data_IF_499268690808
#
_entry.id   IF_499268690808
#
_cell.length_a   1.000
_cell.length_b   1.000
_cell.length_c   1.000
_cell.angle_alpha   90.00
_cell.angle_beta   90.00
_cell.angle_gamma   90.00
#
_symmetry.space_group_name_H-M   'P 1'
#
loop_
_entity.id
_entity.type
_entity.pdbx_description
1 polymer ?
#
# COMPACT_ATOMS: atom_id res chain seq x y z
N UNK A 1 -45.20 7.74 -31.72
CA UNK A 1 -44.61 8.16 -30.78
C UNK A 1 -43.60 8.38 -29.86
N UNK A 2 -42.77 8.57 -29.54
CA UNK A 2 -41.10 8.79 -29.09
C UNK A 2 -41.62 7.98 -28.23
N UNK A 3 -40.01 6.85 -27.93
CA UNK A 3 -39.21 6.53 -27.09
C UNK A 3 -38.43 7.21 -26.28
N UNK A 4 -38.23 7.75 -25.30
CA UNK A 4 -37.47 8.48 -24.45
C UNK A 4 -36.33 7.80 -23.84
N UNK A 5 -35.36 8.11 -24.50
CA UNK A 5 -33.67 8.07 -24.34
C UNK A 5 -33.35 7.63 -22.49
N UNK A 6 -32.83 6.79 -21.93
CA UNK A 6 -32.24 7.01 -20.75
C UNK A 6 -31.49 8.28 -20.41
N UNK A 7 -31.87 8.84 -19.12
CA UNK A 7 -31.11 10.25 -18.47
C UNK A 7 -30.65 9.49 -17.01
N UNK A 8 -29.34 9.46 -17.02
CA UNK A 8 -28.89 9.22 -15.60
C UNK A 8 -28.97 10.88 -14.68
N UNK A 9 -29.15 11.36 -13.47
CA UNK A 9 -29.37 12.06 -12.85
C UNK A 9 -29.42 12.20 -11.33
N UNK A 10 -27.95 12.76 -11.09
CA UNK A 10 -27.28 13.04 -9.87
C UNK A 10 -27.55 14.38 -9.27
N UNK A 11 -28.87 13.94 -8.34
CA UNK A 11 -28.73 15.39 -7.32
C UNK A 11 -28.15 15.63 -6.24
N UNK A 12 -27.38 16.76 -5.72
CA UNK A 12 -26.64 16.75 -4.33
C UNK A 12 -27.83 18.38 -3.95
N UNK A 13 -28.51 17.94 -2.78
CA UNK A 13 -29.24 19.26 -2.41
C UNK A 13 -30.69 18.30 -2.31
N UNK A 14 -31.21 19.51 -1.32
CA UNK A 14 -32.67 19.39 -0.88
C UNK A 14 -33.57 19.41 -2.08
N UNK A 15 -34.46 18.93 -2.43
CA UNK A 15 -35.33 18.83 -3.52
C UNK A 15 -36.81 19.03 -3.14
N UNK A 16 -37.23 20.26 -4.31
CA UNK A 16 -38.72 20.70 -4.05
C UNK A 16 -39.70 19.35 -4.75
N UNK A 17 -40.90 19.38 -4.16
CA UNK A 17 -41.53 18.08 -4.73
C UNK A 17 -42.05 18.36 -6.48
N UNK A 18 -41.98 17.57 -7.49
CA UNK A 18 -42.33 17.52 -8.79
C UNK A 18 -43.04 16.78 -9.09
N UNK A 19 -45.05 16.87 -8.99
CA UNK A 19 -45.95 16.04 -9.36
C UNK A 19 -45.49 15.60 -11.13
N UNK A 20 -45.58 14.36 -11.43
CA UNK A 20 -45.51 13.89 -12.82
C UNK A 20 -46.82 12.48 -12.88
N UNK A 21 -47.63 12.64 -13.75
CA UNK A 21 -48.43 11.72 -14.30
C UNK A 21 -48.42 11.46 -15.61
N UNK A 22 -47.44 9.81 -15.80
CA UNK A 22 -47.49 9.30 -16.98
C UNK A 22 -48.39 8.24 -17.35
N UNK A 23 -48.84 8.46 -18.76
CA UNK A 23 -49.81 7.60 -19.48
C UNK A 23 -48.98 6.21 -20.42
N UNK A 24 -48.86 5.33 -19.89
CA UNK A 24 -48.32 4.18 -20.77
C UNK A 24 -46.90 3.79 -20.25
N UNK A 25 -46.77 2.51 -21.04
CA UNK A 25 -45.57 1.59 -20.32
C UNK A 25 -44.05 2.06 -19.81
N UNK A 26 -43.85 2.14 -19.21
CA UNK A 26 -42.36 2.93 -18.39
C UNK A 26 -41.06 2.19 -18.30
N UNK A 27 -39.94 1.98 -18.99
CA UNK A 27 -38.96 1.45 -18.48
C UNK A 27 -38.12 1.73 -17.43
N UNK A 28 -37.17 1.13 -16.55
CA UNK A 28 -36.68 2.00 -15.29
C UNK A 28 -36.02 3.02 -15.19
N UNK A 29 -36.18 3.83 -14.20
CA UNK A 29 -35.14 5.10 -13.78
C UNK A 29 -34.73 4.76 -12.61
N UNK A 30 -33.64 5.02 -12.67
CA UNK A 30 -32.62 4.42 -11.17
C UNK A 30 -31.95 6.17 -10.99
N UNK A 31 -32.60 6.53 -9.71
CA UNK A 31 -32.58 7.93 -9.48
C UNK A 31 -31.53 7.75 -7.64
N UNK A 32 -30.54 8.17 -7.81
CA UNK A 32 -29.77 8.33 -5.98
C UNK A 32 -29.58 9.62 -5.68
N UNK A 33 -30.21 9.94 -4.52
CA UNK A 33 -30.54 11.05 -3.75
C UNK A 33 -29.40 10.90 -2.33
N UNK A 34 -28.82 12.21 -2.30
CA UNK A 34 -27.70 12.49 -1.06
C UNK A 34 -28.88 13.65 -0.59
N UNK A 35 -28.88 13.39 0.53
CA UNK A 35 -30.07 14.42 1.52
C UNK A 35 -31.26 13.92 1.80
N UNK A 36 -32.08 14.74 3.02
CA UNK A 36 -32.80 14.89 3.76
C UNK A 36 -34.13 15.35 2.34
N UNK A 37 -34.73 13.56 2.18
CA UNK A 37 -35.78 13.86 1.42
C UNK A 37 -37.18 13.81 2.32
N UNK A 38 -38.03 13.91 1.33
CA UNK A 38 -39.43 13.86 1.74
C UNK A 38 -40.04 13.45 0.90
N UNK A 39 -41.02 11.78 1.35
CA UNK A 39 -41.30 10.88 0.18
C UNK A 39 -42.30 11.57 -1.43
N UNK A 40 -41.97 11.26 -2.30
CA UNK A 40 -42.69 11.81 -3.49
C UNK A 40 -43.72 10.60 -3.99
N UNK A 41 -44.90 11.00 -4.31
CA UNK A 41 -46.10 10.19 -4.71
C UNK A 41 -46.12 10.12 -5.91
N UNK A 42 -45.52 9.21 -6.90
CA UNK A 42 -45.61 8.79 -7.95
C UNK A 42 -47.00 7.78 -8.33
N UNK A 43 -48.08 8.52 -9.24
CA UNK A 43 -49.22 7.40 -9.38
C UNK A 43 -49.23 6.55 -11.09
N UNK A 44 -49.24 5.69 -10.83
CA UNK A 44 -49.29 4.70 -12.23
C UNK A 44 -50.39 4.45 -12.75
N UNK A 45 -50.86 4.15 -13.98
CA UNK A 45 -52.20 3.61 -14.10
C UNK A 45 -51.58 2.63 -15.46
N UNK A 46 -51.06 1.50 -15.27
CA UNK A 46 -50.67 0.64 -15.98
C UNK A 46 -49.62 -0.49 -15.44
N UNK A 47 -49.27 -1.69 -16.53
CA UNK A 47 -48.60 -3.18 -15.67
C UNK A 47 -46.88 -2.47 -15.26
N UNK A 48 -46.65 -2.67 -14.72
CA UNK A 48 -45.35 -2.60 -13.79
C UNK A 48 -44.69 -3.11 -13.27
N UNK A 49 -42.90 -3.25 -13.45
CA UNK A 49 -42.03 -4.05 -13.14
C UNK A 49 -41.52 -3.56 -11.54
N UNK A 50 -41.59 -3.54 -10.96
CA UNK A 50 -41.25 -3.02 -9.10
C UNK A 50 -39.61 -2.38 -9.27
N UNK A 51 -39.64 -0.69 -9.09
CA UNK A 51 -38.95 0.12 -8.32
C UNK A 51 -37.95 -0.38 -7.22
N UNK A 52 -36.70 -0.41 -7.38
CA UNK A 52 -35.75 -0.14 -6.11
C UNK A 52 -35.41 1.41 -5.80
N UNK A 53 -36.35 1.92 -4.71
CA UNK A 53 -35.48 3.40 -4.54
C UNK A 53 -34.48 3.22 -2.99
N UNK A 54 -33.21 3.66 -2.80
CA UNK A 54 -32.60 3.04 -1.56
C UNK A 54 -32.06 4.97 -1.12
N UNK A 55 -32.89 5.26 -0.02
CA UNK A 55 -32.54 6.48 0.79
C UNK A 55 -32.03 6.42 2.29
N UNK A 56 -30.24 6.63 2.27
CA UNK A 56 -30.38 6.93 3.00
C UNK A 56 -30.28 7.68 4.43
N UNK A 57 -31.05 7.27 5.53
CA UNK A 57 -31.32 8.44 6.43
C UNK A 57 -31.25 7.85 8.01
N UNK A 58 -30.06 8.83 8.58
CA UNK A 58 -30.04 8.42 10.12
C UNK A 58 -30.57 8.32 11.21
N UNK A 59 -31.56 7.21 11.75
CA UNK A 59 -32.81 7.53 12.85
C UNK A 59 -32.00 7.38 13.97
N UNK A 60 -32.23 8.37 14.67
CA UNK A 60 -31.99 8.18 16.19
C UNK A 60 -33.14 7.35 16.79
N UNK A 61 -32.98 6.21 17.68
CA UNK A 61 -33.64 5.53 18.50
C UNK A 61 -34.38 6.29 19.55
N UNK A 62 -35.66 6.30 19.59
CA UNK A 62 -36.61 6.63 20.84
C UNK A 62 -36.91 5.46 21.77
N UNK A 63 -36.41 5.73 23.27
CA UNK A 63 -36.74 4.89 24.27
C UNK A 63 -38.30 4.59 24.52
N UNK A 64 -39.01 3.49 24.48
CA UNK A 64 -40.29 2.82 25.06
C UNK A 64 -39.69 1.94 26.35
N UNK A 65 -40.71 2.11 27.15
CA UNK A 65 -40.71 1.95 28.72
C UNK A 65 -40.56 -0.22 29.17
N UNK A 66 -40.19 -0.68 30.29
CA UNK A 66 -39.47 -1.28 30.51
C UNK A 66 -41.30 -2.17 30.81
N UNK A 67 -41.07 -3.84 30.86
CA UNK A 67 -41.57 -4.25 31.25
C UNK A 67 -40.97 -5.41 31.94
N UNK A 68 -40.83 -5.85 32.82
CA UNK A 68 -40.20 -6.68 33.84
C UNK A 68 -40.87 -8.14 33.85
N UNK A 69 -40.11 -9.43 33.03
CA UNK A 69 -39.95 -10.61 33.33
C UNK A 69 -38.93 -11.23 33.44
N UNK A 70 -38.29 -11.86 34.54
CA UNK A 70 -37.40 -12.72 34.76
C UNK A 70 -36.96 -13.58 34.03
N UNK A 71 -36.05 -13.42 33.17
CA UNK A 71 -35.61 -15.36 33.07
C UNK A 71 -34.06 -14.96 32.65
N UNK A 72 -32.93 -15.08 32.72
CA UNK A 72 -31.69 -14.94 32.89
C UNK A 72 -31.13 -16.25 31.60
N UNK A 73 -31.17 -16.01 30.84
CA UNK A 73 -30.26 -16.41 29.35
C UNK A 73 -29.03 -15.15 28.90
N UNK A 74 -28.06 -15.93 28.87
CA UNK A 74 -26.54 -15.13 28.28
C UNK A 74 -26.91 -14.55 27.04
N UNK A 75 -27.04 -12.90 27.15
CA UNK A 75 -26.94 -12.43 25.78
C UNK A 75 -25.54 -12.11 25.61
N UNK A 76 -25.39 -12.78 24.92
CA UNK A 76 -23.79 -12.44 24.13
C UNK A 76 -23.99 -11.36 23.28
N UNK A 77 -23.23 -10.19 23.65
CA UNK A 77 -23.28 -8.64 22.86
C UNK A 77 -22.86 -9.46 22.38
N UNK A 78 -23.55 -9.39 20.22
CA UNK A 78 -22.90 -9.61 19.06
C UNK A 78 -22.40 -8.16 19.32
N UNK A 79 -21.41 -7.88 19.90
CA UNK A 79 -20.96 -6.54 19.28
C UNK A 79 -20.24 -6.45 17.75
N UNK A 80 -21.15 -5.44 16.91
CA UNK A 80 -20.53 -4.70 15.80
C UNK A 80 -19.41 -5.15 15.37
N UNK A 81 -19.51 -6.69 14.25
CA UNK A 81 -18.69 -7.49 13.58
C UNK A 81 -17.88 -6.30 12.86
N UNK A 82 -16.67 -5.66 12.91
CA UNK A 82 -15.94 -4.91 12.28
C UNK A 82 -16.00 -5.75 10.86
N UNK A 83 -16.55 -5.26 9.47
CA UNK A 83 -16.40 -6.07 8.46
C UNK A 83 -14.81 -6.66 8.41
N UNK A 84 -14.36 -7.82 7.73
CA UNK A 84 -13.05 -7.74 8.00
C UNK A 84 -12.36 -7.18 6.80
N UNK A 85 -11.34 -6.74 6.54
CA UNK A 85 -10.71 -6.44 5.50
C UNK A 85 -10.58 -7.19 4.62
N UNK A 86 -11.03 -6.79 3.14
CA UNK A 86 -10.74 -7.91 2.04
C UNK A 86 -9.00 -8.38 1.83
N UNK A 87 -8.84 -9.77 2.14
CA UNK A 87 -8.04 -9.84 1.95
C UNK A 87 -7.47 -10.42 0.36
N UNK A 88 -6.32 -10.09 -0.39
CA UNK A 88 -6.20 -10.13 -1.60
C UNK A 88 -5.26 -10.92 -1.77
N UNK A 89 -5.11 -11.84 -2.89
CA UNK A 89 -3.93 -12.66 -3.32
C UNK A 89 -3.34 -12.28 -4.15
N UNK A 90 -1.90 -13.07 -4.44
CA UNK A 90 -1.31 -12.57 -5.98
C UNK A 90 -1.89 -13.17 -6.83
N UNK A 91 -3.05 -13.95 -6.65
CA UNK A 91 -3.58 -14.02 -8.14
C UNK A 91 -4.78 -13.54 -8.23
N UNK A 92 -5.19 -12.52 -7.38
CA UNK A 92 -6.42 -11.32 -7.41
C UNK A 92 -5.29 -10.14 -8.41
N UNK A 93 -4.30 -10.09 -7.88
CA UNK A 93 -3.36 -8.99 -8.22
C UNK A 93 -3.00 -9.59 -9.45
N UNK A 94 -2.77 -10.76 -10.49
CA UNK A 94 -2.83 -10.96 -11.67
C UNK A 94 -3.98 -11.28 -12.50
N UNK A 95 -5.27 -11.08 -11.94
CA UNK A 95 -6.17 -10.42 -12.61
C UNK A 95 -6.16 -9.04 -13.01
N UNK A 96 -6.16 -8.44 -12.11
CA UNK A 96 -5.92 -7.09 -11.99
C UNK A 96 -4.70 -6.40 -13.32
N UNK A 97 -3.85 -6.94 -13.21
CA UNK A 97 -2.50 -7.13 -14.43
C UNK A 97 -3.34 -7.22 -15.86
N UNK A 98 -4.66 -7.61 -15.81
CA UNK A 98 -5.14 -8.17 -17.28
C UNK A 98 -4.76 -9.53 -17.30
N UNK A 99 -4.41 -10.34 -16.77
CA UNK A 99 -4.09 -11.88 -17.01
C UNK A 99 -5.73 -12.34 -16.99
N UNK A 100 -5.85 -13.79 -18.38
CA UNK A 100 -6.54 -14.39 -18.52
C UNK A 100 -7.24 -15.08 -17.31
N UNK A 101 -8.40 -15.44 -16.25
CA UNK A 101 -9.08 -15.58 -15.54
C UNK A 101 -10.75 -16.78 -15.83
N UNK A 102 -10.73 -16.92 -16.87
CA UNK A 102 -11.77 -18.04 -17.36
C UNK A 102 -11.19 -19.35 -17.85
N UNK A 103 -10.22 -19.23 -18.76
CA UNK A 103 -9.63 -20.46 -19.17
C UNK A 103 -8.49 -21.41 -18.48
N UNK A 104 -9.20 -22.46 -18.39
CA UNK A 104 -8.64 -23.25 -17.71
C UNK A 104 -7.73 -24.34 -18.50
N UNK A 105 -6.59 -24.43 -18.18
CA UNK A 105 -5.55 -25.45 -18.49
C UNK A 105 -5.04 -26.17 -17.51
N UNK A 106 -5.31 -27.76 -17.50
CA UNK A 106 -5.33 -28.80 -16.46
C UNK A 106 -6.22 -28.10 -14.67
N UNK A 107 -6.86 -27.70 -14.95
CA UNK A 107 -7.89 -27.13 -14.25
C UNK A 107 -7.25 -25.87 -13.47
N UNK A 108 -6.66 -25.11 -13.48
CA UNK A 108 -6.05 -23.87 -13.30
C UNK A 108 -6.18 -22.46 -14.74
N UNK A 109 -6.63 -21.65 -13.72
CA UNK A 109 -6.62 -20.46 -15.14
C UNK A 109 -4.75 -20.10 -15.40
N UNK A 110 -5.12 -18.88 -16.40
CA UNK A 110 -3.46 -18.59 -16.74
C UNK A 110 -3.15 -17.47 -15.42
N UNK A 111 -4.05 -16.61 -14.65
CA UNK A 111 -3.51 -15.76 -13.25
C UNK A 111 -3.18 -16.99 -12.17
N UNK A 112 -3.64 -18.04 -11.82
CA UNK A 112 -3.33 -18.80 -11.17
C UNK A 112 -2.06 -20.08 -11.15
N UNK A 113 -1.69 -19.55 -12.57
CA UNK A 113 -1.21 -20.65 -12.73
C UNK A 113 0.81 -19.60 -12.69
N UNK A 114 0.45 -18.35 -13.27
CA UNK A 114 1.16 -17.21 -12.83
C UNK A 114 1.64 -17.03 -11.71
N UNK A 115 0.27 -16.42 -11.03
CA UNK A 115 0.32 -16.23 -9.16
C UNK A 115 1.40 -17.54 -8.46
N UNK A 116 1.05 -18.78 -8.71
CA UNK A 116 1.46 -19.81 -8.51
C UNK A 116 3.08 -20.23 -8.92
N UNK A 117 3.35 -20.18 -10.28
CA UNK A 117 4.39 -21.20 -10.74
C UNK A 117 5.90 -19.76 -10.18
N UNK A 118 5.42 -18.52 -10.44
CA UNK A 118 6.32 -17.66 -10.19
C UNK A 118 6.72 -16.59 -9.03
N UNK A 119 5.32 -17.15 -8.26
CA UNK A 119 5.02 -15.70 -6.98
C UNK A 119 4.90 -17.20 -5.85
N UNK A 120 4.69 -17.96 -6.06
CA UNK A 120 4.00 -19.40 -4.99
C UNK A 120 2.77 -18.34 -4.25
N UNK A 121 1.81 -17.46 -4.84
CA UNK A 121 0.89 -16.73 -3.92
C UNK A 121 1.26 -16.15 -2.92
N UNK A 122 2.39 -15.92 -2.92
CA UNK A 122 3.43 -15.34 -1.99
C UNK A 122 3.80 -13.86 -2.06
N UNK A 123 3.43 -13.08 -1.65
CA UNK A 123 4.04 -11.51 -1.40
C UNK A 123 5.12 -11.21 -1.14
N UNK A 124 5.72 -11.72 0.16
CA UNK A 124 7.23 -12.01 0.10
C UNK A 124 8.26 -12.46 -0.58
N UNK A 125 7.40 -13.44 -1.36
CA UNK A 125 8.29 -14.48 -2.54
C UNK A 125 8.19 -13.10 -4.21
N UNK A 126 7.40 -12.11 -4.10
CA UNK A 126 7.34 -11.55 -4.74
C UNK A 126 7.89 -10.08 -4.85
N UNK A 127 8.06 -9.59 -3.47
CA UNK A 127 8.91 -8.58 -4.01
C UNK A 127 10.52 -9.09 -3.86
N UNK A 128 11.37 -9.64 -3.70
CA UNK A 128 12.55 -10.52 -3.87
C UNK A 128 12.60 -10.89 -5.18
N UNK A 129 11.70 -11.40 -5.99
CA UNK A 129 11.65 -11.70 -7.23
C UNK A 129 12.53 -10.33 -8.31
N UNK A 130 13.92 -10.89 -8.79
CA UNK A 130 14.26 -9.70 -9.67
C UNK A 130 13.59 -9.66 -11.05
N UNK A 131 13.42 -8.33 -11.40
CA UNK A 131 13.14 -7.98 -13.07
C UNK A 131 13.24 -9.10 -13.99
N UNK A 132 14.64 -9.29 -14.36
CA UNK A 132 15.41 -10.57 -14.68
C UNK A 132 14.78 -11.75 -14.61
N UNK A 133 14.91 -12.43 -13.05
CA UNK A 133 14.24 -13.89 -13.21
C UNK A 133 12.67 -13.52 -13.85
N UNK A 134 11.34 -12.64 -13.65
CA UNK A 134 10.73 -12.34 -13.71
C UNK A 134 10.69 -12.66 -15.50
N UNK A 135 11.08 -11.44 -15.83
CA UNK A 135 11.45 -11.89 -17.45
C UNK A 135 11.69 -13.04 -17.94
N UNK A 136 12.58 -14.16 -17.72
CA UNK A 136 13.43 -15.45 -18.25
C UNK A 136 12.08 -16.34 -17.97
N UNK A 137 11.18 -16.16 -16.53
CA UNK A 137 9.94 -17.11 -16.54
C UNK A 137 8.96 -16.57 -17.49
N UNK A 138 8.49 -15.71 -17.71
CA UNK A 138 7.66 -15.26 -18.28
C UNK A 138 8.18 -15.17 -19.76
N UNK A 139 9.68 -15.44 -20.24
CA UNK A 139 9.89 -16.17 -21.65
C UNK A 139 9.69 -17.76 -21.88
N UNK A 140 10.16 -18.39 -20.68
CA UNK A 140 10.13 -19.31 -20.49
C UNK A 140 8.09 -20.01 -20.48
N UNK A 141 7.31 -19.51 -20.13
CA UNK A 141 6.30 -19.61 -20.26
C UNK A 141 5.72 -19.63 -21.63
N UNK A 142 6.04 -18.32 -22.03
CA UNK A 142 6.09 -18.15 -23.87
C UNK A 142 6.42 -19.08 -24.44
N UNK A 143 7.38 -19.63 -24.17
CA UNK A 143 8.19 -20.65 -25.00
C UNK A 143 7.59 -21.95 -25.24
N UNK A 144 7.03 -22.70 -24.00
CA UNK A 144 6.15 -23.72 -23.88
C UNK A 144 5.20 -24.18 -25.15
N UNK A 145 4.79 -25.42 -25.34
CA UNK A 145 4.00 -26.06 -26.49
C UNK A 145 2.80 -25.61 -25.71
N UNK A 146 1.50 -25.82 -26.53
CA UNK A 146 0.05 -25.76 -26.26
C UNK A 146 -0.31 -26.75 -25.66
N UNK A 147 0.30 -27.56 -25.85
CA UNK A 147 0.53 -29.03 -24.76
C UNK A 147 1.04 -28.73 -23.74
N UNK A 148 2.04 -28.09 -23.35
CA UNK A 148 2.32 -28.12 -22.02
C UNK A 148 1.66 -26.82 -21.17
N UNK A 149 0.83 -26.16 -21.79
CA UNK A 149 0.26 -24.57 -21.07
C UNK A 149 1.12 -23.60 -21.29
N UNK A 150 1.74 -23.39 -22.64
CA UNK A 150 1.94 -21.99 -22.93
C UNK A 150 0.84 -20.92 -22.96
N UNK A 151 2.26 -20.10 -22.41
CA UNK A 151 1.09 -18.23 -21.55
C UNK A 151 1.77 -17.16 -22.26
N UNK A 152 1.28 -16.83 -23.48
CA UNK A 152 1.62 -15.34 -24.01
C UNK A 152 0.98 -14.58 -23.51
N UNK A 153 1.79 -13.47 -22.68
CA UNK A 153 1.13 -12.13 -22.75
C UNK A 153 1.63 -11.19 -23.59
N UNK A 154 0.81 -9.68 -23.87
CA UNK A 154 0.68 -8.92 -24.65
C UNK A 154 1.73 -7.79 -23.63
N UNK A 155 3.16 -7.34 -23.86
CA UNK A 155 3.32 -6.43 -23.53
C UNK A 155 3.19 -5.29 -22.51
N UNK A 156 1.46 -4.80 -22.42
CA UNK A 156 1.14 -4.07 -21.51
C UNK A 156 0.75 -5.12 -20.27
N UNK A 157 0.61 -6.18 -20.33
CA UNK A 157 0.22 -6.75 -19.11
C UNK A 157 1.85 -7.37 -18.53
N UNK A 158 2.84 -7.36 -19.40
CA UNK A 158 3.99 -7.61 -18.53
C UNK A 158 5.38 -6.42 -18.05
N UNK A 159 4.07 -4.94 -18.57
CA UNK A 159 4.56 -3.85 -17.91
C UNK A 159 3.84 -3.92 -16.46
N UNK A 160 2.46 -4.25 -16.57
CA UNK A 160 1.73 -4.43 -15.05
C UNK A 160 2.23 -5.54 -14.02
N UNK A 161 2.42 -6.44 -14.72
CA UNK A 161 3.21 -7.35 -13.78
C UNK A 161 4.74 -6.87 -13.38
N UNK A 162 5.56 -6.19 -13.70
CA UNK A 162 6.35 -5.35 -13.30
C UNK A 162 6.57 -4.36 -12.72
N UNK A 163 5.31 -3.34 -12.45
CA UNK A 163 4.76 -2.80 -11.68
C UNK A 163 3.91 -3.18 -10.47
N UNK A 164 3.53 -4.54 -10.88
CA UNK A 164 2.91 -5.01 -9.14
C UNK A 164 4.08 -5.21 -8.64
N UNK A 165 5.03 -5.98 -8.89
CA UNK A 165 6.37 -6.42 -8.42
C UNK A 165 6.71 -5.01 -7.68
N UNK A 166 7.29 -3.76 -8.39
CA UNK A 166 7.35 -2.92 -8.09
C UNK A 166 6.91 -2.52 -6.47
N UNK A 167 5.46 -2.21 -6.53
CA UNK A 167 4.49 -2.27 -5.41
C UNK A 167 4.33 -3.24 -4.48
N UNK A 168 4.32 -4.24 -4.35
CA UNK A 168 4.80 -4.74 -3.50
C UNK A 168 6.26 -4.71 -2.87
N UNK A 169 7.25 -4.52 -3.14
CA UNK A 169 8.51 -4.07 -2.97
C UNK A 169 8.19 -2.52 -1.79
N UNK A 170 7.39 -1.68 -2.22
CA UNK A 170 7.22 -0.65 -1.93
C UNK A 170 6.24 -0.41 -0.57
N UNK A 171 5.23 -1.54 -0.61
CA UNK A 171 4.42 -1.93 0.45
C UNK A 171 5.26 -2.23 1.28
N UNK A 172 6.44 -3.08 1.18
CA UNK A 172 7.10 -3.99 2.32
C UNK A 172 8.32 -2.77 2.86
N UNK A 173 8.89 -1.84 1.79
CA UNK A 173 9.71 -0.51 2.59
C UNK A 173 9.18 0.01 3.52
N UNK A 174 7.50 0.20 3.23
CA UNK A 174 6.51 1.25 3.97
C UNK A 174 5.62 0.81 5.22
N UNK A 175 6.27 -1.07 5.56
CA UNK A 175 6.04 -1.55 6.78
C UNK A 175 4.13 -1.76 6.82
N UNK A 176 4.09 -2.14 5.45
CA UNK A 176 2.30 -2.14 5.02
C UNK A 176 2.31 -3.71 4.30
N UNK A 177 1.35 -4.07 4.47
CA UNK A 177 0.71 -5.43 4.50
C UNK A 177 0.00 -5.40 3.20
N UNK A 178 0.64 -5.81 1.57
CA UNK A 178 0.02 -5.67 0.32
C UNK A 178 -1.00 -6.34 0.26
N UNK A 179 -1.82 -7.58 0.93
CA UNK A 179 -3.20 -8.59 1.80
C UNK A 179 -3.93 -7.72 1.96
N UNK A 180 -3.74 -6.46 2.25
CA UNK A 180 -4.87 -5.46 2.75
C UNK A 180 -5.50 -4.44 1.59
N UNK A 181 -4.19 -4.05 0.84
CA UNK A 181 -4.54 -3.15 -0.25
C UNK A 181 -4.43 -3.72 -1.92
N UNK A 182 -5.59 -3.20 -2.24
CA UNK A 182 -5.53 -3.75 -3.84
C UNK A 182 -4.66 -3.18 -5.04
N UNK A 183 -3.80 -3.59 -5.87
CA UNK A 183 -3.05 -3.21 -6.82
C UNK A 183 -3.09 -2.17 -7.11
N UNK A 184 -2.83 -1.18 -7.45
CA UNK A 184 -3.81 0.09 -7.90
C UNK A 184 -3.02 0.15 -9.66
N UNK A 185 -3.38 -0.78 -10.32
CA UNK A 185 -2.99 -0.88 -11.79
C UNK A 185 -2.59 0.56 -12.99
N UNK A 186 -3.71 1.24 -12.69
CA UNK A 186 -3.87 2.65 -13.34
C UNK A 186 -2.48 3.42 -12.45
N UNK A 187 -1.50 2.91 -11.54
CA UNK A 187 -0.20 3.83 -11.13
C UNK A 187 0.94 2.84 -11.95
N UNK A 188 0.82 1.90 -12.78
CA UNK A 188 1.36 1.23 -13.41
C UNK A 188 2.64 2.14 -14.29
N UNK A 189 2.43 2.74 -14.47
CA UNK A 189 3.16 3.67 -15.51
C UNK A 189 4.35 4.64 -14.41
N UNK A 190 3.93 5.34 -13.49
CA UNK A 190 4.58 6.01 -12.04
C UNK A 190 5.53 4.94 -11.37
N UNK A 191 4.97 3.53 -11.03
CA UNK A 191 5.85 1.96 -10.31
C UNK A 191 7.12 2.22 -10.79
N UNK A 192 6.67 1.95 -12.55
CA UNK A 192 7.94 1.68 -13.29
C UNK A 192 8.77 2.90 -13.41
N UNK A 193 8.28 4.18 -13.22
CA UNK A 193 9.04 5.06 -13.50
C UNK A 193 9.98 5.28 -12.19
N UNK A 194 9.24 5.01 -11.07
CA UNK A 194 9.89 5.02 -9.84
C UNK A 194 11.31 3.50 -9.12
N UNK A 195 10.65 2.88 -10.11
CA UNK A 195 11.44 1.50 -10.15
C UNK A 195 12.92 1.76 -10.63
N UNK A 196 13.02 2.77 -11.79
CA UNK A 196 14.42 2.69 -12.55
C UNK A 196 15.06 4.10 -11.93
N UNK A 197 14.03 4.55 -10.78
CA UNK A 197 14.63 6.06 -10.39
C UNK A 197 15.27 5.22 -8.98
N UNK A 198 14.77 4.47 -8.12
CA UNK A 198 15.38 3.80 -7.31
C UNK A 198 16.60 2.73 -7.15
N UNK A 199 16.64 2.03 -8.36
CA UNK A 199 17.59 1.51 -9.22
C UNK A 199 19.02 2.22 -9.45
N UNK A 200 18.78 3.71 -9.64
CA UNK A 200 20.26 4.27 -10.48
C UNK A 200 20.53 4.91 -8.92
N UNK A 201 19.46 5.52 -7.78
CA UNK A 201 19.88 5.41 -6.58
C UNK A 201 20.69 4.57 -5.79
N UNK A 202 20.38 2.84 -6.00
CA UNK A 202 21.07 2.02 -5.76
C UNK A 202 22.80 2.04 -6.35
N UNK A 203 22.86 1.84 -7.58
CA UNK A 203 23.67 1.86 -8.08
C UNK A 203 24.45 2.70 -8.10
N UNK A 204 23.93 3.76 -7.87
CA UNK A 204 24.94 5.36 -7.84
C UNK A 204 25.37 5.37 -6.47
N UNK A 205 24.77 4.67 -5.15
CA UNK A 205 25.25 5.11 -3.87
C UNK A 205 26.44 5.20 -3.28
N UNK A 206 27.67 4.08 -4.28
CA UNK A 206 28.90 3.85 -3.77
C UNK A 206 29.62 5.31 -3.78
N UNK A 207 29.31 6.37 -5.55
CA UNK A 207 29.46 7.15 -5.71
C UNK A 207 29.39 8.30 -4.58
N UNK A 208 27.68 8.37 -4.57
CA UNK A 208 27.37 9.17 -3.99
C UNK A 208 27.46 9.46 -2.53
N UNK A 209 27.89 8.06 -1.83
CA UNK A 209 27.84 8.24 -0.16
C UNK A 209 29.76 8.63 0.06
N UNK A 210 30.85 8.50 -1.28
CA UNK A 210 31.82 8.82 -0.74
C UNK A 210 32.50 10.47 -1.46
N UNK A 211 31.27 10.84 -1.86
CA UNK A 211 31.23 11.98 -2.10
C UNK A 211 30.63 13.06 -0.65
N UNK A 212 29.83 12.49 -0.33
CA UNK A 212 28.91 12.87 1.17
C UNK A 212 29.82 12.31 2.33
N UNK A 213 30.96 11.83 2.57
CA UNK A 213 31.69 11.64 3.62
C UNK A 213 31.73 12.72 4.46
N UNK A 214 31.18 12.30 5.63
CA UNK A 214 31.09 13.44 6.89
C UNK A 214 32.45 13.91 7.03
N UNK A 215 33.00 14.76 7.99
CA UNK A 215 34.45 14.75 9.23
C UNK A 215 33.69 14.05 10.12
N UNK A 216 35.46 13.59 10.44
CA UNK A 216 35.52 13.29 11.93
C UNK A 216 35.10 13.76 12.86
N UNK A 217 34.07 13.12 13.93
CA UNK A 217 33.56 14.25 15.13
C UNK A 217 33.92 13.81 15.94
N UNK A 218 35.22 14.85 16.03
CA UNK A 218 36.41 15.02 16.98
C UNK A 218 35.93 15.93 18.13
N UNK A 219 36.79 16.04 19.33
CA UNK A 219 35.96 16.88 20.65
C UNK A 219 36.09 18.10 20.15
N UNK A 220 36.60 18.84 18.89
CA UNK A 220 36.80 20.15 18.87
C UNK A 220 35.31 20.44 17.93
N UNK A 221 34.60 19.53 17.15
CA UNK A 221 33.20 19.36 16.32
C UNK A 221 31.90 19.39 17.09
N UNK A 222 30.82 20.22 16.98
CA UNK A 222 30.14 20.59 18.06
C UNK A 222 29.05 19.31 16.87
N UNK A 223 28.08 18.72 17.65
CA UNK A 223 27.18 17.60 17.54
C UNK A 223 25.71 18.77 16.27
N UNK A 224 25.67 19.48 16.12
CA UNK A 224 25.02 20.09 15.74
C UNK A 224 25.55 20.71 14.15
N UNK A 225 26.81 21.08 13.78
CA UNK A 225 27.64 20.85 12.77
C UNK A 225 27.74 19.45 12.06
N UNK A 226 28.00 18.71 13.16
CA UNK A 226 28.71 17.25 12.67
C UNK A 226 27.06 16.12 12.20
N UNK A 227 25.92 16.03 12.92
CA UNK A 227 24.65 15.47 12.68
C UNK A 227 24.36 15.45 11.37
N UNK A 228 24.16 16.82 10.47
CA UNK A 228 23.20 17.25 9.63
C UNK A 228 24.07 16.09 8.16
N UNK A 229 25.69 16.29 8.62
CA UNK A 229 26.35 15.42 7.46
C UNK A 229 26.51 14.08 7.67
N UNK A 230 26.52 13.40 8.58
CA UNK A 230 26.41 12.00 9.02
C UNK A 230 24.55 11.53 8.17
N UNK A 231 23.83 12.83 8.99
CA UNK A 231 22.50 12.03 8.15
C UNK A 231 22.16 11.95 6.53
N UNK A 232 22.60 13.36 6.55
CA UNK A 232 23.22 13.09 4.74
C UNK A 232 23.86 11.97 4.26
N UNK A 233 25.06 11.46 4.52
CA UNK A 233 26.04 10.53 4.65
C UNK A 233 24.89 9.18 4.53
N UNK A 234 23.84 9.06 5.60
CA UNK A 234 23.47 7.89 5.72
C UNK A 234 21.78 7.78 4.38
N UNK A 235 21.68 8.79 3.77
CA UNK A 235 20.56 9.20 3.22
C UNK A 235 21.09 9.12 1.66
N UNK A 236 22.68 8.68 1.47
CA UNK A 236 23.12 8.26 -0.12
C UNK A 236 23.36 6.55 -0.10
N UNK A 237 23.33 5.90 1.50
CA UNK A 237 23.45 4.65 0.98
C UNK A 237 22.28 3.37 1.68
N UNK A 238 21.91 2.47 0.22
CA UNK A 238 20.58 2.11 0.89
C UNK A 238 21.18 0.74 1.32
N UNK A 239 19.97 0.66 2.77
CA UNK A 239 19.76 0.18 3.41
C UNK A 239 19.27 -1.32 2.55
N UNK A 240 18.81 -2.94 3.52
CA UNK A 240 18.91 -4.14 3.20
C UNK A 240 17.89 -3.84 1.87
N UNK A 241 16.41 -3.08 2.52
CA UNK A 241 15.53 -3.25 0.65
C UNK A 241 15.52 -2.28 0.00
N UNK A 242 16.73 -1.59 -0.10
CA UNK A 242 17.01 0.07 -0.45
C UNK A 242 16.30 1.35 -0.15
N UNK A 243 16.06 1.17 1.19
CA UNK A 243 15.27 2.28 1.81
C UNK A 243 16.52 3.26 2.75
N UNK A 244 17.16 4.10 2.53
CA UNK A 244 17.97 5.16 2.63
C UNK A 244 18.06 4.86 4.00
N UNK A 245 20.05 4.42 4.60
CA UNK A 245 19.95 4.46 5.90
C UNK A 245 19.53 5.37 7.06
N UNK A 246 19.27 6.34 6.64
CA UNK A 246 18.57 7.44 7.27
C UNK A 246 17.27 7.60 7.79
N UNK A 247 16.87 6.28 7.53
CA UNK A 247 15.12 5.99 8.65
C UNK A 247 15.70 5.34 9.55
N UNK A 248 16.80 4.49 10.08
CA UNK A 248 17.38 4.28 11.48
C UNK A 248 17.43 5.22 12.45
N UNK A 249 17.92 6.52 11.56
CA UNK A 249 17.87 7.71 12.86
C UNK A 249 16.90 8.79 12.50
N UNK A 250 15.62 8.49 12.36
CA UNK A 250 15.15 9.46 12.29
C UNK A 250 14.40 9.53 13.20
N UNK A 251 13.84 10.75 14.02
CA UNK A 251 13.71 11.43 14.87
C UNK A 251 11.91 10.76 14.84
N UNK A 252 11.40 10.68 14.20
CA UNK A 252 9.78 10.23 14.43
C UNK A 252 9.49 8.88 14.42
N UNK A 253 8.76 8.15 15.56
CA UNK A 253 9.26 6.56 15.37
C UNK A 253 7.84 6.07 15.01
N UNK A 254 6.83 7.05 15.03
CA UNK A 254 5.26 6.29 14.13
C UNK A 254 5.53 6.82 12.60
N UNK A 255 5.65 5.75 11.79
CA UNK A 255 5.32 6.25 9.66
C UNK A 255 4.50 7.39 10.25
N UNK A 256 4.93 8.21 9.64
CA UNK A 256 4.13 9.42 8.52
C UNK A 256 3.73 9.87 6.95
N UNK A 257 2.38 9.12 7.35
CA UNK A 257 1.87 9.19 5.90
C UNK A 257 1.78 10.83 5.15
N UNK A 258 2.73 11.25 4.68
CA UNK A 258 2.53 12.77 4.07
C UNK A 258 2.89 12.22 2.76
N UNK A 259 2.44 13.10 1.77
CA UNK A 259 2.90 12.67 0.22
C UNK A 259 4.40 13.49 0.23
N UNK A 260 5.41 13.02 -0.41
CA UNK A 260 6.40 13.45 -0.71
C UNK A 260 6.47 13.20 -2.32
N UNK A 261 7.60 14.70 -2.74
CA UNK A 261 8.00 14.75 -4.22
C UNK A 261 9.05 13.45 -4.59
N UNK A 262 9.68 13.98 -3.07
CA UNK A 262 10.68 12.42 -3.11
C UNK A 262 10.52 11.20 -2.71
N UNK A 263 10.70 10.39 -3.36
CA UNK A 263 9.70 9.12 -2.83
C UNK A 263 10.45 8.20 -2.00
N UNK A 264 11.45 8.83 -1.78
CA UNK A 264 12.86 8.31 -0.92
C UNK A 264 12.33 8.76 0.48
N UNK A 265 11.90 9.99 0.98
CA UNK A 265 11.59 10.31 1.36
C UNK A 265 10.39 9.91 2.30
N UNK A 266 10.23 9.65 1.48
CA UNK A 266 8.38 8.89 1.79
C UNK A 266 9.32 7.46 2.36
N UNK A 267 9.80 6.68 1.99
CA UNK A 267 10.70 5.67 2.58
C UNK A 267 10.62 5.73 3.66
N UNK A 268 11.91 6.71 4.05
CA UNK A 268 12.58 7.07 5.47
C UNK A 268 11.22 7.50 6.29
N UNK A 269 10.67 8.04 6.23
CA UNK A 269 9.73 8.53 6.61
C UNK A 269 8.02 7.64 7.10
N UNK A 270 8.57 6.16 6.44
CA UNK A 270 7.48 5.09 6.60
C UNK A 270 8.07 4.14 7.00
N UNK A 271 9.54 3.46 6.91
CA UNK A 271 9.73 2.25 7.52
C UNK A 271 10.06 1.85 8.40
N UNK A 272 9.79 0.44 8.73
CA UNK A 272 9.55 -0.01 9.91
C UNK A 272 10.79 0.45 11.04
N UNK A 273 10.90 0.41 12.55
CA UNK A 273 11.94 0.50 12.99
C UNK A 273 11.65 -0.80 13.77
N UNK A 274 11.74 -2.04 12.91
CA UNK A 274 11.72 -3.17 13.64
C UNK A 274 11.76 -4.07 12.26
N UNK A 275 11.75 -5.16 12.75
CA UNK A 275 11.99 -6.45 11.74
C UNK A 275 13.52 -6.48 11.17
N UNK A 276 14.17 -7.67 10.17
CA UNK A 276 14.96 -8.18 10.00
C UNK A 276 15.49 -7.12 9.24
N UNK A 277 15.12 -6.44 8.54
CA UNK A 277 15.74 -5.13 7.38
C UNK A 277 16.35 -4.10 8.32
N UNK A 278 15.50 -3.63 9.56
CA UNK A 278 15.78 -2.77 10.60
C UNK A 278 17.04 -2.97 11.48
N UNK A 279 16.63 -4.79 11.69
CA UNK A 279 18.27 -5.26 12.64
C UNK A 279 19.33 -4.91 11.60
N UNK A 280 19.47 -5.50 10.62
CA UNK A 280 21.00 -5.18 9.71
C UNK A 280 21.07 -4.06 9.50
N UNK A 281 20.34 -2.85 9.28
CA UNK A 281 20.36 -1.23 8.90
C UNK A 281 21.08 -1.05 10.53
N UNK A 282 20.71 -1.37 11.43
CA UNK A 282 20.45 -0.70 12.73
C UNK A 282 22.36 -1.22 12.92
N UNK A 283 22.56 -2.46 12.35
CA UNK A 283 24.01 -3.03 12.99
C UNK A 283 24.65 -1.94 11.79
N UNK A 284 24.70 -1.91 10.72
CA UNK A 284 25.43 -0.91 9.74
C UNK A 284 25.78 0.13 10.49
N UNK A 285 24.64 1.17 10.66
CA UNK A 285 24.24 2.25 10.97
C UNK A 285 25.36 2.66 12.79
N UNK A 286 25.90 1.39 13.10
CA UNK A 286 26.22 1.41 14.47
C UNK A 286 27.94 1.50 13.90
N UNK A 287 28.29 0.46 12.57
CA UNK A 287 29.42 0.27 12.79
C UNK A 287 30.15 1.71 12.11
N UNK A 288 28.94 2.24 11.19
CA UNK A 288 29.68 3.47 10.74
C UNK A 288 29.47 4.58 12.08
N UNK A 289 29.12 4.79 12.76
CA UNK A 289 28.63 5.65 13.85
C UNK A 289 30.29 5.60 14.43
N UNK A 290 30.85 4.46 15.02
CA UNK A 290 32.06 3.92 15.70
C UNK A 290 33.24 4.35 14.65
N UNK A 291 33.45 4.40 13.17
CA UNK A 291 34.11 4.94 12.26
C UNK A 291 34.38 6.59 12.85
N UNK A 292 33.21 7.24 12.75
CA UNK A 292 33.41 8.40 12.38
C UNK A 292 33.52 9.14 14.00
N UNK A 293 33.18 8.87 15.09
CA UNK A 293 33.64 9.57 16.22
C UNK A 293 35.05 9.29 16.62
N UNK A 294 35.69 8.18 16.15
CA UNK A 294 37.17 8.38 16.57
C UNK A 294 37.84 9.84 17.00
N UNK A 295 38.64 9.19 18.39
CA UNK A 295 39.23 10.26 18.86
C UNK A 295 38.30 11.65 19.73
N UNK A 296 36.91 11.65 19.32
CA UNK A 296 36.19 11.92 20.28
C UNK A 296 35.73 11.11 21.60
N UNK A 297 36.34 11.28 22.75
CA UNK A 297 36.85 10.98 24.62
C UNK A 297 34.86 10.55 24.70
N UNK A 298 34.53 11.89 24.86
CA UNK A 298 32.80 11.72 25.58
C UNK A 298 32.35 10.74 24.38
N UNK A 299 32.03 11.07 23.02
CA UNK A 299 31.41 10.24 22.50
C UNK A 299 31.47 8.68 22.67
N UNK A 300 32.96 8.31 22.84
CA UNK A 300 33.65 6.84 22.62
C UNK A 300 32.95 6.39 24.17
N UNK A 301 33.21 7.26 24.92
CA UNK A 301 32.59 6.73 26.33
C UNK A 301 30.93 6.47 26.41
N UNK A 302 30.28 7.41 25.88
CA UNK A 302 29.24 7.38 25.76
C UNK A 302 28.59 6.05 25.25
N UNK A 303 29.13 5.63 23.44
CA UNK A 303 28.73 4.48 23.31
C UNK A 303 29.32 3.17 24.41
N UNK A 304 30.78 2.92 24.79
CA UNK A 304 30.90 1.88 25.75
C UNK A 304 29.95 2.15 27.16
N UNK A 305 29.37 2.63 27.32
CA UNK A 305 28.51 2.76 28.72
C UNK A 305 27.65 1.95 28.37
N UNK A 306 26.80 2.03 26.49
CA UNK A 306 25.19 1.40 27.22
C UNK A 306 25.37 0.37 26.50
N UNK A 307 26.34 -0.68 25.64
CA UNK A 307 26.53 -2.02 25.74
C UNK A 307 25.85 -2.16 24.35
N UNK A 308 25.84 -1.12 23.04
CA UNK A 308 24.83 -1.25 22.27
C UNK A 308 24.79 -2.45 20.85
N UNK A 309 25.19 -3.68 21.14
CA UNK A 309 25.40 -4.47 20.03
C UNK A 309 24.48 -4.53 19.01
N UNK A 310 24.92 -4.04 17.61
CA UNK A 310 23.66 -4.12 16.67
C UNK A 310 22.46 -2.63 16.90
N UNK A 311 23.34 -1.93 18.25
CA UNK A 311 21.58 -0.88 18.25
C UNK A 311 22.31 0.78 17.68
N UNK A 312 22.48 0.80 16.46
CA UNK A 312 22.47 2.11 16.33
C UNK A 312 22.18 3.20 16.29
N UNK A 313 20.70 3.08 16.58
CA UNK A 313 19.66 4.22 16.80
C UNK A 313 19.62 4.28 17.69
N UNK A 314 19.89 3.78 19.10
CA UNK A 314 19.78 3.74 20.43
C UNK A 314 21.33 4.76 20.73
N UNK A 315 22.43 4.08 19.85
CA UNK A 315 24.25 4.62 19.51
C UNK A 315 23.47 6.09 19.66
N UNK A 316 23.00 6.42 18.35
CA UNK A 316 23.07 7.87 17.41
C UNK A 316 21.97 8.53 18.56
N UNK A 317 21.30 8.39 19.24
CA UNK A 317 20.09 9.29 20.29
C UNK A 317 20.95 9.26 21.46
N UNK A 318 21.74 8.27 21.82
CA UNK A 318 22.74 8.69 23.03
C UNK A 318 24.04 9.55 22.73
N UNK A 319 24.30 10.20 20.98
CA UNK A 319 25.62 11.11 21.28
C UNK A 319 24.53 12.62 21.23
N UNK A 320 23.17 12.48 20.94
CA UNK A 320 22.90 13.89 21.61
C UNK A 320 23.18 14.32 22.96
N UNK A 321 22.81 13.08 23.80
CA UNK A 321 22.65 14.05 25.09
C UNK A 321 23.98 13.79 25.83
#
# INVERSE_FOLDING_TARGET
MGAATPTKTVLMGAATPTKTALMGAATPTKTALMGAATPTKTALMGAATPTKTVAFNKKKKRKKKKTLTNDTMYDIDIGTMAAIPPLFTVHDNMVICGINDATLFQGRTQAERIAYEIFSDDFNITMDVSIDKLNDELKTLAGMTTAQGQIRLMPGIKKNIRAFVQWCRDEFRMGRDPATVQFPVIDAAHLLRRMKTHEQYVYGSKLMSQQALPQDFTNDVTWEDWHPTFVNYLRTMPGRDGVPLQYVVRTNEAPVPTYHEDFLEMYIQMAPLHGEAFTMDNAKVLVLLRKFIVGNTQAEATLRAINVEGKGRDAFIALRT
#
